data_IF_921142267463
#
_entry.id   IF_921142267463
#
_cell.length_a   1.000
_cell.length_b   1.000
_cell.length_c   1.000
_cell.angle_alpha   90.00
_cell.angle_beta   90.00
_cell.angle_gamma   90.00
#
_symmetry.space_group_name_H-M   'P 1'
#
loop_
_entity.id
_entity.type
_entity.pdbx_description
1 polymer ?
#
# COMPACT_ATOMS: atom_id res chain seq x y z
N UNK A 1 3.96 10.15 -17.31
CA UNK A 1 4.82 8.39 -16.96
C UNK A 1 5.44 8.83 -15.50
N UNK A 2 4.95 7.89 -14.25
CA UNK A 2 5.89 8.10 -13.02
C UNK A 2 7.04 7.06 -13.05
N UNK A 3 7.54 6.61 -11.84
CA UNK A 3 8.65 5.93 -11.49
C UNK A 3 8.26 5.40 -9.70
N UNK A 4 8.33 4.16 -9.65
CA UNK A 4 8.02 3.89 -8.09
C UNK A 4 9.45 3.38 -7.85
N UNK A 5 9.87 4.33 -6.77
CA UNK A 5 10.77 4.50 -6.26
C UNK A 5 10.59 3.60 -4.81
N UNK A 6 12.03 2.50 -4.72
CA UNK A 6 11.76 2.27 -3.77
C UNK A 6 13.03 2.03 -2.48
N UNK A 7 13.04 2.53 -1.36
CA UNK A 7 14.00 2.92 -0.94
C UNK A 7 14.61 2.18 0.39
N UNK A 8 15.54 1.87 0.83
CA UNK A 8 16.13 1.40 1.88
C UNK A 8 16.99 1.90 2.52
N UNK A 9 16.14 1.55 3.98
CA UNK A 9 17.35 2.43 5.56
C UNK A 9 18.61 1.61 5.55
N UNK A 10 19.69 1.92 5.11
CA UNK A 10 21.35 1.52 5.51
C UNK A 10 21.80 2.54 6.74
N UNK A 11 21.67 1.58 7.48
CA UNK A 11 22.31 1.73 9.02
C UNK A 11 23.71 2.12 8.55
N UNK A 12 24.66 2.58 9.02
CA UNK A 12 25.86 2.84 9.17
C UNK A 12 26.32 2.17 10.64
N UNK A 13 26.78 1.39 10.87
CA UNK A 13 26.91 0.57 11.88
C UNK A 13 27.69 2.10 12.64
N UNK A 14 27.25 2.80 13.41
CA UNK A 14 27.51 3.58 14.59
C UNK A 14 28.34 2.42 15.67
N UNK A 15 29.39 2.38 15.84
CA UNK A 15 30.37 1.74 17.23
C UNK A 15 30.29 2.79 17.92
N UNK A 16 29.63 2.92 18.78
CA UNK A 16 30.38 4.14 20.11
C UNK A 16 29.29 4.06 21.28
N UNK A 17 30.03 4.08 22.32
CA UNK A 17 29.40 3.46 23.65
C UNK A 17 29.58 4.36 24.13
N UNK A 18 28.76 5.80 24.90
CA UNK A 18 28.71 6.59 25.30
C UNK A 18 29.63 7.19 26.37
N UNK A 19 30.65 7.62 26.04
CA UNK A 19 31.77 8.25 27.60
C UNK A 19 31.18 9.01 28.12
N UNK A 20 31.03 9.17 29.59
CA UNK A 20 30.14 9.88 30.68
C UNK A 20 30.97 11.57 30.42
N UNK A 21 32.06 11.80 30.07
CA UNK A 21 32.75 13.02 29.78
C UNK A 21 32.90 13.92 28.54
N UNK A 22 31.92 13.61 27.71
CA UNK A 22 32.07 14.48 26.53
C UNK A 22 31.54 16.02 27.26
N UNK A 23 32.47 16.92 27.19
CA UNK A 23 32.25 19.05 27.59
C UNK A 23 32.03 19.56 26.29
N UNK A 24 30.99 19.81 26.37
CA UNK A 24 30.31 20.77 25.37
C UNK A 24 30.87 22.18 25.40
N UNK A 25 31.56 22.12 23.50
CA UNK A 25 32.27 23.53 22.78
C UNK A 25 31.15 23.87 22.11
N UNK A 26 30.67 25.20 22.91
CA UNK A 26 29.71 26.28 22.44
C UNK A 26 30.46 26.46 21.01
N UNK A 27 31.83 26.57 20.44
CA UNK A 27 32.07 26.99 19.34
C UNK A 27 31.65 26.68 17.63
N UNK A 28 30.94 24.99 18.14
CA UNK A 28 30.41 24.51 16.68
C UNK A 28 28.68 25.16 16.27
N UNK A 29 28.46 26.38 16.80
CA UNK A 29 27.24 26.45 16.53
C UNK A 29 27.38 27.05 15.20
N UNK A 30 27.10 26.59 14.21
CA UNK A 30 26.56 27.36 12.78
C UNK A 30 25.42 27.31 12.84
N UNK A 31 24.57 28.71 12.66
CA UNK A 31 23.24 28.72 13.24
C UNK A 31 22.40 28.85 11.51
N UNK A 32 23.16 28.21 10.65
CA UNK A 32 22.33 27.36 9.24
C UNK A 32 21.72 26.38 9.18
N UNK A 33 21.81 25.48 9.69
CA UNK A 33 20.89 24.42 9.83
C UNK A 33 20.00 23.62 11.16
N UNK A 34 19.04 24.66 11.27
CA UNK A 34 18.08 23.99 12.40
C UNK A 34 18.04 22.34 12.96
N UNK A 35 19.21 21.72 13.28
CA UNK A 35 19.19 20.04 13.62
C UNK A 35 19.62 20.32 14.59
N UNK A 36 18.80 19.55 15.39
CA UNK A 36 18.90 19.36 17.26
C UNK A 36 18.33 17.56 17.11
N UNK A 37 19.37 16.82 17.99
CA UNK A 37 19.50 15.68 18.05
C UNK A 37 20.13 14.51 17.30
N UNK A 38 21.49 14.36 17.53
CA UNK A 38 22.28 13.57 17.25
C UNK A 38 21.67 11.73 17.38
N UNK A 39 21.21 11.66 16.50
CA UNK A 39 20.25 10.35 15.96
C UNK A 39 21.03 10.16 14.74
N UNK A 40 22.20 9.34 14.60
CA UNK A 40 22.90 8.86 13.23
C UNK A 40 22.24 9.09 11.98
N UNK A 41 22.57 10.50 11.12
CA UNK A 41 22.04 10.56 9.99
C UNK A 41 21.74 9.24 9.32
N UNK A 42 20.32 9.06 8.92
CA UNK A 42 19.84 8.07 7.93
C UNK A 42 19.58 8.29 6.80
N UNK A 43 20.77 8.52 6.29
CA UNK A 43 20.89 8.26 4.53
C UNK A 43 19.84 7.34 3.60
N UNK A 44 18.48 8.12 3.29
CA UNK A 44 17.61 7.01 2.61
C UNK A 44 18.50 7.38 0.85
N UNK A 45 18.58 6.00 0.32
CA UNK A 45 19.42 5.71 -0.71
C UNK A 45 17.84 5.37 -1.57
N UNK A 46 17.63 5.84 -2.97
CA UNK A 46 16.73 4.82 -4.00
C UNK A 46 17.75 3.91 -4.38
N UNK A 47 17.16 2.67 -4.20
CA UNK A 47 17.68 1.22 -4.61
C UNK A 47 17.24 0.68 -5.76
N UNK A 48 15.79 0.90 -6.08
CA UNK A 48 15.35 0.31 -7.58
C UNK A 48 14.69 1.85 -7.79
N UNK A 49 14.32 1.75 -9.10
CA UNK A 49 13.12 2.76 -9.76
C UNK A 49 12.82 1.84 -11.04
N UNK A 50 11.13 1.29 -10.84
CA UNK A 50 10.23 1.08 -11.89
C UNK A 50 9.56 1.55 -12.61
N UNK A 51 9.60 1.39 -13.91
CA UNK A 51 8.36 2.06 -14.33
C UNK A 51 7.10 2.17 -14.39
N UNK A 52 6.00 3.06 -14.62
CA UNK A 52 4.91 2.78 -13.46
C UNK A 52 3.58 3.68 -14.56
N UNK A 53 2.77 2.77 -14.81
CA UNK A 53 1.35 3.28 -15.70
C UNK A 53 0.74 4.48 -14.68
N UNK A 54 0.56 5.84 -15.28
CA UNK A 54 0.17 6.75 -14.44
C UNK A 54 0.93 7.04 -12.78
N UNK A 55 0.66 7.82 -12.55
CA UNK A 55 1.21 8.20 -10.89
C UNK A 55 0.26 7.53 -9.81
N UNK A 56 0.95 6.72 -8.61
CA UNK A 56 1.29 6.07 -7.67
C UNK A 56 0.42 6.26 -6.60
N UNK A 57 -1.30 6.47 -6.37
CA UNK A 57 -1.77 6.58 -5.97
C UNK A 57 -1.78 6.40 -4.22
N UNK A 58 -1.71 5.21 -4.45
CA UNK A 58 -1.16 4.50 -3.12
C UNK A 58 -0.13 2.86 -2.82
N UNK A 59 0.78 2.65 -2.33
CA UNK A 59 2.02 1.52 -2.47
C UNK A 59 1.50 0.84 -1.34
N UNK A 60 2.00 -0.60 -1.15
CA UNK A 60 1.59 -1.19 0.27
C UNK A 60 2.73 -2.44 0.09
N UNK A 61 3.58 -2.59 0.31
CA UNK A 61 4.31 -4.27 0.72
C UNK A 61 3.89 -5.02 1.10
N UNK A 62 3.81 -6.04 0.65
CA UNK A 62 2.96 -7.53 1.29
C UNK A 62 3.54 -7.90 2.80
N UNK A 63 3.71 -7.87 3.58
CA UNK A 63 4.05 -8.06 5.22
C UNK A 63 4.75 -9.56 5.35
N UNK A 64 4.13 -10.91 4.77
CA UNK A 64 4.87 -11.83 4.49
C UNK A 64 5.85 -11.90 3.52
N UNK A 65 6.05 -11.29 2.31
CA UNK A 65 6.96 -11.03 1.82
C UNK A 65 7.28 -9.33 0.89
N UNK A 66 8.06 -8.90 2.15
CA UNK A 66 8.22 -7.58 1.57
C UNK A 66 8.96 -7.47 0.12
N UNK A 67 9.38 -8.07 -0.41
CA UNK A 67 9.78 -7.89 -1.69
C UNK A 67 8.53 -7.70 -2.92
N UNK A 68 7.04 -7.78 -2.78
CA UNK A 68 6.52 -7.89 -3.53
C UNK A 68 5.04 -6.49 -2.68
N UNK A 69 5.25 -5.55 -3.94
CA UNK A 69 4.45 -4.37 -3.69
C UNK A 69 3.11 -4.38 -4.45
N UNK A 70 2.33 -4.23 -4.12
CA UNK A 70 0.78 -3.58 -4.95
C UNK A 70 0.96 -1.91 -4.88
N UNK A 71 0.36 -1.29 -5.75
CA UNK A 71 0.13 -0.24 -6.49
C UNK A 71 -1.19 0.17 -6.75
N UNK A 72 -1.68 1.09 -6.23
CA UNK A 72 -2.98 1.81 -6.75
C UNK A 72 -2.77 2.79 -8.26
N UNK A 73 -3.20 2.53 -9.42
CA UNK A 73 -3.08 3.14 -10.27
C UNK A 73 -4.19 4.65 -10.71
N UNK A 74 -4.19 5.61 -11.70
CA UNK A 74 -5.42 6.29 -12.07
C UNK A 74 -6.15 5.64 -12.72
N UNK A 75 -6.24 4.29 -13.33
CA UNK A 75 -6.67 3.32 -14.28
C UNK A 75 -7.69 2.65 -12.52
N UNK A 76 -8.44 1.75 -13.55
CA UNK A 76 -9.08 0.92 -12.26
C UNK A 76 -8.08 -0.35 -12.28
N UNK A 77 -7.66 -0.66 -12.51
CA UNK A 77 -6.03 -1.97 -12.10
C UNK A 77 -5.36 -1.21 -11.56
N UNK A 78 -5.00 -2.58 -10.24
CA UNK A 78 -4.05 -2.47 -9.56
C UNK A 78 -2.89 -3.39 -9.56
N UNK A 79 -1.85 -2.72 -9.90
CA UNK A 79 -0.43 -3.34 -10.02
C UNK A 79 0.33 -4.05 -9.16
N UNK A 80 1.12 -5.13 -9.39
CA UNK A 80 1.75 -6.19 -8.26
C UNK A 80 3.47 -6.26 -8.91
N UNK A 81 4.38 -5.93 -7.69
CA UNK A 81 5.30 -5.59 -8.51
C UNK A 81 6.41 -6.43 -7.31
N UNK A 82 6.91 -7.43 -7.62
CA UNK A 82 7.79 -7.94 -7.09
C UNK A 82 9.38 -7.35 -6.85
N UNK A 83 10.08 -6.48 -6.65
CA UNK A 83 11.34 -5.57 -7.22
C UNK A 83 12.64 -6.19 -7.15
N UNK A 84 12.64 -7.10 -6.74
CA UNK A 84 13.74 -8.42 -6.87
C UNK A 84 13.63 -8.47 -8.36
N UNK A 85 12.47 -8.78 -9.31
CA UNK A 85 12.93 -9.22 -10.60
C UNK A 85 12.71 -8.18 -11.76
N UNK A 86 13.16 -6.95 -11.00
CA UNK A 86 13.34 -6.13 -11.77
C UNK A 86 14.92 -5.11 -11.56
N UNK A 87 15.14 -4.28 -12.48
CA UNK A 87 16.91 -3.64 -12.85
C UNK A 87 16.25 -2.26 -11.64
N UNK A 88 17.73 -1.88 -11.47
CA UNK A 88 17.88 -0.91 -10.37
C UNK A 88 17.05 0.35 -11.19
N UNK A 89 17.63 0.16 -12.37
CA UNK A 89 17.39 1.74 -13.50
C UNK A 89 16.51 1.22 -14.38
N UNK A 90 15.21 1.98 -14.74
CA UNK A 90 13.83 1.93 -14.88
C UNK A 90 14.03 1.58 -16.27
N UNK A 91 13.84 0.82 -17.70
CA UNK A 91 13.61 0.51 -18.89
C UNK A 91 13.23 1.96 -19.76
N UNK A 92 14.83 2.52 -20.55
CA UNK A 92 14.53 3.54 -21.00
C UNK A 92 13.61 3.29 -22.08
N UNK A 93 12.47 2.59 -22.55
CA UNK A 93 11.31 2.57 -23.35
C UNK A 93 10.19 3.21 -22.76
N UNK A 94 10.51 3.50 -21.13
CA UNK A 94 9.20 3.69 -20.24
C UNK A 94 8.19 2.78 -20.16
N UNK A 95 8.23 1.39 -21.12
CA UNK A 95 6.77 0.31 -20.32
C UNK A 95 6.90 0.04 -19.17
N UNK A 96 5.43 -0.19 -18.65
CA UNK A 96 5.58 -0.33 -17.45
C UNK A 96 5.21 -1.81 -17.19
N UNK A 97 5.68 -2.74 -16.76
CA UNK A 97 5.89 -4.43 -16.92
C UNK A 97 5.56 -5.04 -15.40
N UNK A 98 4.60 -4.80 -14.92
CA UNK A 98 3.85 -5.62 -13.95
C UNK A 98 4.35 -7.30 -13.68
N UNK A 99 4.72 -7.08 -12.86
CA UNK A 99 4.55 -8.94 -12.46
C UNK A 99 3.07 -9.74 -12.33
N UNK A 100 2.23 -9.00 -11.87
CA UNK A 100 0.70 -9.08 -12.17
C UNK A 100 -0.29 -7.98 -12.32
N UNK A 101 -1.34 -8.64 -13.08
CA UNK A 101 -1.81 -7.00 -13.41
C UNK A 101 -3.45 -7.66 -12.44
N UNK A 102 -4.47 -7.03 -11.71
CA UNK A 102 -5.35 -7.37 -10.74
C UNK A 102 -6.44 -6.30 -11.24
N UNK A 103 -7.36 -7.02 -11.86
CA UNK A 103 -8.54 -6.79 -12.78
C UNK A 103 -9.85 -6.66 -11.77
N UNK A 104 -11.25 -5.97 -11.71
CA UNK A 104 -12.53 -6.17 -10.86
C UNK A 104 -12.66 -4.94 -10.89
N UNK A 105 -12.43 -3.77 -10.82
CA UNK A 105 -12.78 -2.34 -10.09
C UNK A 105 -13.14 -1.45 -12.07
N UNK A 106 -13.41 -0.21 -11.70
CA UNK A 106 -14.12 -0.12 -13.06
C UNK A 106 -13.50 1.13 -13.05
N UNK A 107 -13.40 2.25 -12.18
CA UNK A 107 -12.28 3.33 -11.53
C UNK A 107 -11.31 3.22 -10.86
N UNK A 108 -10.62 4.10 -10.65
CA UNK A 108 -9.37 4.65 -9.42
C UNK A 108 -9.81 4.11 -8.65
N UNK A 109 -9.00 4.29 -7.58
CA UNK A 109 -9.04 4.79 -5.69
C UNK A 109 -8.23 4.71 -5.30
N UNK A 110 -7.75 5.02 -3.74
CA UNK A 110 -7.17 5.11 -2.69
C UNK A 110 -7.02 3.75 -1.98
N UNK A 111 -7.62 3.17 -1.65
CA UNK A 111 -7.64 1.92 -0.12
C UNK A 111 -7.26 0.96 -0.70
N UNK A 112 -6.14 0.18 0.16
CA UNK A 112 -4.86 -0.84 -0.88
C UNK A 112 -4.57 -1.42 0.89
N UNK A 113 -5.38 -2.56 0.84
CA UNK A 113 -5.03 -3.23 2.41
C UNK A 113 -4.24 -4.83 2.23
N UNK A 114 -3.15 -5.03 2.46
CA UNK A 114 -2.34 -6.68 2.60
C UNK A 114 -3.32 -7.57 3.71
N UNK A 115 -3.63 -8.63 3.71
CA UNK A 115 -4.27 -9.33 4.81
C UNK A 115 -2.61 -9.88 5.89
N UNK A 116 -2.34 -9.34 7.02
CA UNK A 116 -1.20 -10.20 7.58
C UNK A 116 -0.77 -11.45 7.96
N UNK A 117 -2.30 -12.15 7.59
CA UNK A 117 -2.44 -13.51 8.52
C UNK A 117 -2.65 -14.50 7.74
N UNK A 118 -2.83 -13.69 6.08
CA UNK A 118 -3.26 -14.61 4.77
C UNK A 118 -2.23 -14.41 3.81
N UNK A 119 -1.47 -15.24 3.40
CA UNK A 119 -0.57 -14.79 2.31
C UNK A 119 -1.24 -14.71 0.88
N UNK A 120 -0.80 -13.38 0.53
CA UNK A 120 -1.43 -12.90 -1.14
C UNK A 120 -2.83 -12.37 -0.93
N UNK A 121 -3.41 -12.49 0.39
CA UNK A 121 -4.72 -11.77 0.00
C UNK A 121 -4.54 -10.15 0.09
N UNK A 122 -5.06 -9.64 -0.69
CA UNK A 122 -5.23 -7.96 -0.73
C UNK A 122 -6.46 -7.63 -1.26
N UNK A 123 -7.12 -6.70 -0.25
CA UNK A 123 -7.79 -5.60 -0.37
C UNK A 123 -7.51 -4.11 -1.43
N UNK A 124 -8.53 -3.82 -2.10
CA UNK A 124 -8.88 -2.74 -2.81
C UNK A 124 -10.08 -2.17 -2.76
N UNK A 125 -10.07 -0.60 -2.41
CA UNK A 125 -11.34 0.50 -2.37
C UNK A 125 -11.07 1.35 -4.42
N UNK A 126 -12.26 1.48 -4.46
CA UNK A 126 -12.62 2.12 -5.48
C UNK A 126 -13.75 3.13 -5.81
N UNK A 127 -13.55 4.05 -6.08
CA UNK A 127 -14.54 5.25 -6.63
C UNK A 127 -15.70 4.54 -7.22
N UNK A 128 -15.94 3.79 -7.63
CA UNK A 128 -17.10 2.72 -8.49
C UNK A 128 -17.56 1.93 -7.24
N UNK A 129 -17.44 2.51 -6.06
CA UNK A 129 -18.35 2.41 -4.70
C UNK A 129 -18.39 0.70 -4.41
N UNK A 130 -17.12 -0.08 -5.28
CA UNK A 130 -16.80 -1.52 -4.86
C UNK A 130 -15.16 -1.80 -4.25
N UNK A 131 -15.45 -2.80 -3.31
CA UNK A 131 -14.19 -3.48 -2.85
C UNK A 131 -14.21 -4.97 -3.48
N UNK A 132 -12.55 -4.40 -4.07
CA UNK A 132 -12.06 -5.96 -4.54
C UNK A 132 -11.12 -6.91 -3.77
N UNK A 133 -11.43 -8.08 -3.61
CA UNK A 133 -10.67 -9.18 -2.85
C UNK A 133 -9.91 -9.83 -3.75
N UNK A 134 -8.72 -9.84 -4.00
CA UNK A 134 -7.71 -10.69 -4.98
C UNK A 134 -6.86 -12.06 -4.10
N UNK A 135 -6.47 -13.25 -4.55
CA UNK A 135 -5.57 -13.81 -3.93
C UNK A 135 -4.67 -13.78 -5.32
N UNK A 136 -3.44 -13.10 -5.02
CA UNK A 136 -2.23 -13.04 -5.94
C UNK A 136 -1.57 -14.67 -6.27
N UNK A 137 -1.88 -15.82 -5.33
CA UNK A 137 -1.60 -16.86 -5.51
C UNK A 137 -2.01 -17.47 -6.69
N UNK A 138 -3.50 -17.52 -7.28
CA UNK A 138 -3.95 -17.63 -7.84
C UNK A 138 -3.70 -18.07 -9.84
N UNK A 139 -4.00 -18.89 -10.04
CA UNK A 139 -2.89 -19.14 -11.49
C UNK A 139 -3.73 -17.75 -12.19
N UNK A 140 -2.41 -16.73 -12.79
CA UNK A 140 -3.19 -16.20 -13.81
C UNK A 140 -3.71 -16.55 -15.11
N UNK A 141 -4.62 -15.62 -15.69
CA UNK A 141 -4.55 -15.62 -17.32
C UNK A 141 -3.64 -15.26 -18.17
N UNK A 142 -3.87 -14.74 -19.44
CA UNK A 142 -3.03 -14.32 -20.42
C UNK A 142 -2.42 -12.75 -19.49
N UNK A 143 -1.59 -12.72 -20.20
CA UNK A 143 -0.69 -11.51 -19.60
C UNK A 143 -0.82 -10.84 -18.54
N UNK A 144 -0.88 -12.30 -17.37
CA UNK A 144 -0.55 -12.30 -16.48
C UNK A 144 -1.79 -11.15 -15.59
N UNK A 145 -3.01 -11.88 -15.76
CA UNK A 145 -4.18 -11.22 -15.16
C UNK A 145 -4.65 -12.11 -14.23
N UNK A 146 -5.11 -11.31 -13.29
CA UNK A 146 -5.95 -12.09 -11.85
C UNK A 146 -6.84 -11.18 -11.99
N UNK A 147 -8.48 -12.08 -11.92
CA UNK A 147 -9.71 -11.00 -11.52
C UNK A 147 -10.11 -11.22 -10.37
N UNK A 148 -10.72 -10.56 -9.44
CA UNK A 148 -11.50 -9.97 -8.56
C UNK A 148 -11.78 -11.69 -7.94
N UNK A 149 -11.23 -12.87 -7.03
CA UNK A 149 -12.00 -13.52 -6.11
C UNK A 149 -13.63 -13.14 -5.76
N UNK A 150 -13.65 -11.77 -5.22
CA UNK A 150 -14.82 -11.18 -4.49
C UNK A 150 -14.99 -9.80 -4.76
N UNK A 151 -16.22 -9.61 -5.00
CA UNK A 151 -16.54 -8.14 -5.24
C UNK A 151 -17.58 -7.35 -4.19
N UNK A 152 -17.48 -6.66 -3.23
CA UNK A 152 -18.05 -6.03 -2.13
C UNK A 152 -19.26 -4.96 -2.91
N UNK A 153 -20.12 -4.68 -2.39
CA UNK A 153 -20.80 -4.26 -3.37
C UNK A 153 -22.17 -3.49 -2.10
N UNK A 154 -22.01 -3.15 -1.08
CA UNK A 154 -22.71 -2.49 0.16
C UNK A 154 -22.69 -1.04 0.17
N UNK A 155 -21.57 -0.70 -0.32
CA UNK A 155 -21.43 1.09 -0.20
C UNK A 155 -22.15 1.61 -1.33
N UNK A 156 -22.74 2.81 -1.51
CA UNK A 156 -23.33 3.13 -1.50
C UNK A 156 -22.52 5.06 -2.36
N UNK A 157 -21.54 4.97 -2.06
CA UNK A 157 -20.61 6.22 -2.16
C UNK A 157 -19.14 5.45 -2.73
N UNK A 158 -18.00 6.47 -2.99
CA UNK A 158 -16.68 6.20 -2.91
C UNK A 158 -16.23 5.55 -2.15
N UNK A 159 -15.53 4.52 -2.44
CA UNK A 159 -14.85 3.60 -1.02
C UNK A 159 -13.31 4.49 -1.19
N UNK A 160 -13.08 4.95 0.09
CA UNK A 160 -12.07 5.21 0.35
C UNK A 160 -10.80 4.84 0.49
N UNK A 161 -11.26 4.24 1.75
CA UNK A 161 -10.33 3.24 2.55
C UNK A 161 -10.60 1.60 3.32
N UNK A 162 -9.75 0.55 2.69
CA UNK A 162 -10.19 -0.62 3.41
C UNK A 162 -8.74 -1.11 4.19
N UNK A 163 -9.04 -2.02 5.12
CA UNK A 163 -8.19 -2.61 6.58
C UNK A 163 -8.35 -4.02 6.76
N UNK A 164 -7.84 -4.72 6.67
CA UNK A 164 -7.69 -6.34 6.80
C UNK A 164 -7.37 -5.95 8.87
N UNK A 165 -8.67 -6.84 9.11
CA UNK A 165 -8.22 -6.80 11.05
C UNK A 165 -6.63 -7.61 11.26
N UNK A 166 -6.15 -7.64 11.86
CA UNK A 166 -4.86 -7.27 12.51
C UNK A 166 -4.90 -8.78 12.76
N UNK A 167 -5.40 -9.27 13.57
CA UNK A 167 -5.31 -10.36 14.34
C UNK A 167 -6.38 -11.86 13.68
N UNK A 168 -7.40 -11.47 13.08
CA UNK A 168 -8.77 -11.87 12.41
C UNK A 168 -8.90 -12.34 10.54
N UNK A 169 -7.87 -13.14 10.10
CA UNK A 169 -7.72 -13.38 8.58
C UNK A 169 -9.10 -13.18 7.77
N UNK A 170 -10.53 -13.37 8.10
CA UNK A 170 -11.90 -13.42 8.06
C UNK A 170 -12.64 -11.90 7.66
N UNK A 171 -12.19 -10.93 8.13
CA UNK A 171 -12.20 -9.71 8.69
C UNK A 171 -11.44 -8.87 8.38
N UNK A 172 -12.37 -7.89 7.73
CA UNK A 172 -11.97 -5.98 7.25
C UNK A 172 -13.03 -5.13 7.44
N UNK A 173 -12.48 -4.05 7.64
CA UNK A 173 -13.25 -2.21 7.89
C UNK A 173 -13.21 -2.10 6.15
N UNK A 174 -14.09 -1.10 5.91
CA UNK A 174 -14.24 -0.08 4.63
C UNK A 174 -14.62 0.99 5.14
N UNK A 175 -14.67 2.32 4.63
CA UNK A 175 -14.94 3.67 4.69
C UNK A 175 -14.89 4.06 3.55
N UNK A 176 -16.22 5.20 3.56
CA UNK A 176 -16.81 5.85 1.97
C UNK A 176 -17.50 7.03 2.15
N UNK A 177 -17.54 7.84 1.29
CA UNK A 177 -17.92 8.99 0.84
C UNK A 177 -19.84 8.53 1.82
N UNK A 178 -20.18 7.64 1.32
CA UNK A 178 -21.41 7.43 2.19
C UNK A 178 -21.67 7.71 3.64
N UNK A 179 -20.68 8.02 4.37
CA UNK A 179 -20.38 8.66 5.70
C UNK A 179 -20.24 7.05 6.35
N UNK A 180 -20.44 5.84 6.14
CA UNK A 180 -20.42 4.72 6.50
C UNK A 180 -18.75 3.46 7.15
N UNK A 181 -18.66 3.52 8.26
CA UNK A 181 -17.92 2.46 8.44
C UNK A 181 -18.90 1.14 8.31
N UNK A 182 -18.05 0.07 7.61
CA UNK A 182 -18.77 -1.33 7.53
C UNK A 182 -17.54 -2.28 7.89
N UNK A 183 -17.89 -3.38 8.49
CA UNK A 183 -17.28 -4.04 8.97
C UNK A 183 -17.59 -5.52 8.37
N UNK A 184 -16.85 -6.20 7.47
CA UNK A 184 -17.30 -7.67 6.44
C UNK A 184 -16.63 -8.90 7.26
N UNK A 185 -17.01 -9.76 6.81
CA UNK A 185 -16.79 -11.04 7.01
C UNK A 185 -16.63 -11.93 5.41
N UNK A 186 -15.39 -12.43 4.71
CA UNK A 186 -15.58 -12.87 3.90
C UNK A 186 -15.78 -14.36 3.70
N UNK A 187 -16.41 -15.27 5.11
CA UNK A 187 -16.83 -16.06 5.09
C UNK A 187 -18.31 -16.26 4.88
N UNK A 188 -18.99 -15.29 4.71
CA UNK A 188 -20.15 -14.80 4.52
C UNK A 188 -20.59 -14.57 2.37
N UNK A 189 -21.57 -15.64 2.39
CA UNK A 189 -21.97 -15.75 0.79
C UNK A 189 -22.59 -14.33 0.10
N UNK A 190 -23.17 -13.10 0.87
CA UNK A 190 -23.73 -12.05 0.64
C UNK A 190 -22.58 -11.32 0.59
N UNK A 191 -22.28 -10.67 -0.68
CA UNK A 191 -21.46 -9.88 -0.67
C UNK A 191 -21.78 -8.37 -0.67
N UNK A 192 -23.38 -7.87 -0.99
CA UNK A 192 -23.67 -6.67 -0.73
C UNK A 192 -24.00 -6.38 0.56
N UNK A 193 -24.39 -7.27 1.71
CA UNK A 193 -24.37 -7.29 3.00
C UNK A 193 -23.04 -7.38 3.96
N UNK A 194 -23.07 -6.18 4.82
CA UNK A 194 -22.06 -6.19 5.11
C UNK A 194 -22.20 -6.80 6.86
N UNK A 195 -21.26 -7.33 7.63
CA UNK A 195 -21.81 -7.93 8.78
C UNK A 195 -22.21 -6.80 9.89
N UNK A 196 -21.67 -5.92 10.09
CA UNK A 196 -22.05 -4.78 10.58
C UNK A 196 -21.93 -3.08 9.71
N UNK A 197 -22.90 -2.38 9.90
CA UNK A 197 -22.82 -0.69 9.44
C UNK A 197 -22.64 0.09 10.31
N UNK A 198 -21.87 0.72 10.43
CA UNK A 198 -22.20 2.55 11.25
C UNK A 198 -21.74 3.53 10.43
N UNK A 199 -22.87 3.88 10.64
CA UNK A 199 -23.32 5.75 10.60
C UNK A 199 -22.20 6.38 11.18
N UNK A 200 -20.78 6.24 10.56
CA UNK A 200 -19.97 6.95 11.87
C UNK A 200 -19.79 8.57 11.64
N UNK A 201 -19.75 9.09 10.66
CA UNK A 201 -19.84 10.50 10.34
C UNK A 201 -20.81 11.19 9.79
N UNK A 202 -21.02 12.76 9.74
CA UNK A 202 -21.93 13.11 9.06
C UNK A 202 -21.04 13.98 7.98
N UNK A 203 -20.30 13.19 7.17
CA UNK A 203 -19.47 13.79 5.96
C UNK A 203 -18.57 12.93 5.70
N UNK A 204 -17.63 12.90 4.65
CA UNK A 204 -17.34 11.51 3.80
C UNK A 204 -16.28 10.76 5.06
N UNK A 205 -16.10 9.86 4.73
CA UNK A 205 -15.14 8.95 5.82
C UNK A 205 -13.48 8.48 4.97
N UNK A 206 -12.74 9.49 5.21
CA UNK A 206 -10.97 9.11 4.25
C UNK A 206 -10.69 8.43 5.66
N UNK A 207 -9.54 7.65 4.97
CA UNK A 207 -8.43 6.88 5.37
C UNK A 207 -7.18 7.24 5.28
#
# INVERSE_FOLDING_TARGET
MAKLSIRCPRYKKAGFVPNKDAQFDPSHYEIEKGEFCDFGSVSLKIEIKINHEGEVNRARYMPQNPSVVATKTPSSDVLVFDYTKHTSKPDPSGECNPDLRLRGHQKEGYGLSWNPNRNGYLLSASHDHTICLWDINATPKENRVIDAKTIFTGHTGAVEDVAWHLLHESLFGSVADDQKLMFWDIRCNNTRKPAITVDAHTAEVNC
#
